data_IF_670198099494
#
_entry.id   IF_670198099494
#
_cell.length_a   1.000
_cell.length_b   1.000
_cell.length_c   1.000
_cell.angle_alpha   90.00
_cell.angle_beta   90.00
_cell.angle_gamma   90.00
#
_symmetry.space_group_name_H-M   'P 1'
#
loop_
_entity.id
_entity.type
_entity.pdbx_description
1 polymer ?
#
# COMPACT_ATOMS: atom_id res chain seq x y z
N UNK A 1 35.39 -2.62 -33.89
CA UNK A 1 34.96 -3.20 -32.84
C UNK A 1 35.91 -2.59 -31.85
N UNK A 2 35.36 -1.99 -31.01
CA UNK A 2 34.33 -1.51 -30.07
C UNK A 2 33.97 -0.48 -29.57
N UNK A 3 32.58 0.25 -29.72
CA UNK A 3 31.60 1.31 -29.84
C UNK A 3 31.73 1.13 -27.88
N UNK A 4 32.79 2.32 -27.26
CA UNK A 4 32.92 2.96 -25.79
C UNK A 4 32.26 3.83 -26.04
N UNK A 5 30.76 3.33 -26.23
CA UNK A 5 29.67 4.93 -26.12
C UNK A 5 29.50 5.08 -24.48
N UNK A 6 30.46 6.62 -24.22
CA UNK A 6 30.43 7.04 -23.08
C UNK A 6 29.17 6.85 -22.06
N UNK A 7 29.54 6.49 -20.60
CA UNK A 7 28.44 6.25 -19.59
C UNK A 7 28.17 7.64 -19.44
N UNK A 8 26.92 7.83 -20.00
CA UNK A 8 25.89 9.08 -20.01
C UNK A 8 25.19 8.89 -18.94
N UNK A 9 25.64 8.56 -17.57
CA UNK A 9 25.26 8.64 -16.26
C UNK A 9 23.96 9.37 -16.17
N UNK A 10 22.69 9.16 -16.30
CA UNK A 10 21.56 9.67 -17.40
C UNK A 10 20.78 10.57 -15.91
N UNK A 11 21.09 12.05 -15.75
CA UNK A 11 20.73 13.02 -14.70
C UNK A 11 19.93 12.56 -14.01
N UNK A 12 19.98 12.77 -12.28
CA UNK A 12 19.13 11.76 -11.96
C UNK A 12 18.38 13.02 -11.62
N UNK A 13 17.31 13.85 -12.29
CA UNK A 13 16.74 14.77 -12.51
C UNK A 13 15.26 14.35 -13.54
N UNK A 14 15.60 13.02 -13.78
CA UNK A 14 14.23 12.55 -14.94
C UNK A 14 13.46 11.36 -13.74
N UNK A 15 13.82 11.10 -13.13
CA UNK A 15 13.44 10.11 -12.01
C UNK A 15 11.73 10.40 -11.19
N UNK A 16 12.06 11.65 -11.11
CA UNK A 16 10.79 11.90 -10.46
C UNK A 16 9.72 12.70 -10.93
N UNK A 17 8.87 12.33 -12.01
CA UNK A 17 7.83 12.58 -12.56
C UNK A 17 6.92 11.53 -12.84
N UNK A 18 6.80 10.12 -12.10
CA UNK A 18 6.12 9.54 -11.83
C UNK A 18 5.37 9.99 -10.40
N UNK A 19 3.89 10.51 -10.40
CA UNK A 19 3.33 11.11 -9.55
C UNK A 19 2.81 9.88 -8.80
N UNK A 20 3.16 9.71 -7.60
CA UNK A 20 2.81 9.26 -6.34
C UNK A 20 0.99 8.37 -6.77
N UNK A 21 0.33 9.30 -7.49
CA UNK A 21 -0.80 9.23 -7.96
C UNK A 21 -1.12 7.74 -8.66
N UNK A 22 -0.22 7.66 -9.16
CA UNK A 22 -0.15 6.30 -10.38
C UNK A 22 -0.15 5.24 -9.76
N UNK A 23 0.27 5.10 -8.72
CA UNK A 23 0.22 4.08 -7.81
C UNK A 23 -0.94 3.31 -7.36
N UNK A 24 -1.54 4.60 -6.58
CA UNK A 24 -3.29 4.14 -6.25
C UNK A 24 -4.25 4.40 -7.12
N UNK A 25 -3.71 4.55 -8.43
CA UNK A 25 -4.70 4.61 -9.31
C UNK A 25 -4.64 3.28 -10.11
N UNK A 26 -4.22 2.66 -9.76
CA UNK A 26 -3.90 1.11 -10.24
C UNK A 26 -5.41 0.39 -10.78
N UNK A 27 -5.52 0.65 -12.08
CA UNK A 27 -7.21 0.76 -12.15
C UNK A 27 -7.28 -0.91 -12.09
N UNK A 28 -6.63 -1.71 -11.91
CA UNK A 28 -6.94 -3.90 -11.86
C UNK A 28 -6.21 -4.06 -10.30
N UNK A 29 -5.72 -3.47 -9.65
CA UNK A 29 -5.34 -3.59 -8.43
C UNK A 29 -6.36 -4.12 -7.66
N UNK A 30 -7.27 -5.40 -7.74
CA UNK A 30 -8.25 -5.96 -7.00
C UNK A 30 -7.84 -6.57 -5.55
N UNK A 31 -6.75 -7.14 -5.65
CA UNK A 31 -6.45 -7.98 -4.34
C UNK A 31 -4.42 -7.48 -3.89
N UNK A 32 -4.52 -7.77 -2.55
CA UNK A 32 -3.14 -7.36 -2.43
C UNK A 32 -2.72 -8.48 -1.30
N UNK A 33 -2.15 -8.95 -1.35
CA UNK A 33 -1.60 -9.86 -0.20
C UNK A 33 -0.48 -10.13 0.34
N UNK A 34 0.02 -9.39 1.63
CA UNK A 34 1.38 -8.56 2.45
C UNK A 34 1.83 -9.34 3.39
N UNK A 35 0.77 -10.48 3.59
CA UNK A 35 0.73 -12.00 4.45
C UNK A 35 2.03 -12.32 5.00
N UNK A 36 2.51 -12.40 6.01
CA UNK A 36 3.85 -13.47 6.81
C UNK A 36 4.90 -12.46 6.06
N UNK A 37 4.79 -11.21 6.72
CA UNK A 37 5.68 -10.14 6.42
C UNK A 37 6.24 -9.97 7.92
N UNK A 38 7.62 -8.81 7.46
CA UNK A 38 7.99 -8.24 8.88
C UNK A 38 7.60 -6.76 8.79
N UNK A 39 6.50 -6.12 8.12
CA UNK A 39 5.74 -5.29 8.25
C UNK A 39 5.37 -4.52 9.80
N UNK A 40 5.93 -2.95 9.58
CA UNK A 40 5.63 -2.85 10.75
C UNK A 40 4.95 -1.04 11.10
N UNK A 41 4.63 -0.45 12.05
CA UNK A 41 4.28 1.12 12.09
C UNK A 41 2.63 1.30 12.07
N UNK A 42 2.46 2.28 11.64
CA UNK A 42 1.05 2.22 11.44
C UNK A 42 -0.42 1.93 10.27
N UNK A 43 -1.01 1.23 10.41
CA UNK A 43 -1.69 1.30 8.96
C UNK A 43 -2.41 3.13 8.81
N UNK A 44 -1.74 4.07 7.75
CA UNK A 44 -1.48 5.01 7.49
C UNK A 44 -3.03 5.20 6.63
N UNK A 45 -3.72 6.75 6.28
CA UNK A 45 -5.23 6.70 5.49
C UNK A 45 -4.68 7.02 4.31
N UNK A 46 -2.97 6.61 3.47
CA UNK A 46 -3.32 6.35 2.34
C UNK A 46 -3.72 5.04 1.53
N UNK A 47 -4.05 3.85 2.85
CA UNK A 47 -4.62 2.66 2.57
C UNK A 47 -5.75 2.83 1.43
N UNK A 48 -6.78 4.01 1.77
CA UNK A 48 -8.19 4.90 1.66
C UNK A 48 -7.43 4.89 -0.66
N UNK A 49 -6.53 5.39 -0.81
CA UNK A 49 -6.16 5.59 -1.65
C UNK A 49 -6.07 4.67 -3.10
N UNK A 50 -6.24 3.25 -2.37
CA UNK A 50 -6.24 1.77 -3.06
C UNK A 50 -7.77 1.93 -3.21
N UNK A 51 -8.57 2.60 -4.17
CA UNK A 51 -9.66 2.77 -4.19
C UNK A 51 -10.64 1.43 -5.28
N UNK A 52 -9.35 0.95 -5.89
CA UNK A 52 -9.97 -0.56 -6.61
C UNK A 52 -10.17 -1.88 -6.13
N UNK A 53 -9.35 -1.74 -4.99
CA UNK A 53 -9.19 -3.07 -3.89
C UNK A 53 -10.44 -3.53 -3.39
N UNK A 54 -10.19 -4.50 -3.53
CA UNK A 54 -12.03 -5.93 -3.07
C UNK A 54 -11.08 -6.90 -2.30
N UNK A 55 -9.73 -6.76 -1.84
CA UNK A 55 -9.26 -7.95 -1.07
C UNK A 55 -7.79 -7.33 -0.71
N UNK A 56 -7.63 -7.67 0.75
CA UNK A 56 -6.57 -6.87 1.51
C UNK A 56 -6.25 -7.76 2.66
N UNK A 57 -4.95 -8.62 2.47
CA UNK A 57 -4.07 -9.01 3.32
C UNK A 57 -3.43 -8.77 4.12
N UNK A 58 -3.09 -8.69 4.96
CA UNK A 58 -1.86 -7.86 5.71
C UNK A 58 -1.94 -8.46 6.86
N UNK A 59 -2.55 -9.77 7.17
CA UNK A 59 -2.11 -10.87 8.28
C UNK A 59 -0.75 -11.04 8.77
N UNK A 60 -0.50 -11.45 10.26
CA UNK A 60 0.64 -11.92 10.11
C UNK A 60 1.97 -11.54 10.03
N UNK A 61 1.77 -9.92 10.62
CA UNK A 61 2.99 -8.55 10.29
C UNK A 61 3.53 -8.24 11.84
N UNK A 62 3.31 -6.72 12.05
CA UNK A 62 3.95 -6.14 13.14
C UNK A 62 3.23 -4.84 12.98
N UNK A 63 2.32 -4.68 12.45
CA UNK A 63 1.55 -3.60 12.50
C UNK A 63 0.60 -2.67 14.13
N UNK A 64 1.22 -1.70 14.10
CA UNK A 64 0.56 -1.30 15.48
C UNK A 64 -0.26 0.30 15.17
N UNK A 65 -1.21 0.32 16.60
CA UNK A 65 -2.06 1.37 16.60
C UNK A 65 -3.13 0.66 16.07
N UNK A 66 -4.33 1.91 15.69
CA UNK A 66 -5.49 1.57 15.13
C UNK A 66 -5.65 1.62 13.87
N UNK A 67 -6.93 0.80 13.73
CA UNK A 67 -7.36 0.82 12.46
C UNK A 67 -8.04 1.80 11.99
N UNK A 68 -7.35 2.84 10.89
CA UNK A 68 -7.95 4.03 10.44
C UNK A 68 -9.44 3.87 10.16
N UNK A 69 -9.92 4.77 10.19
CA UNK A 69 -11.58 5.47 9.14
C UNK A 69 -11.16 5.14 8.03
N UNK A 70 -10.38 5.10 7.37
CA UNK A 70 -10.40 5.41 6.07
C UNK A 70 -10.67 3.45 5.56
N UNK A 71 -10.74 2.46 6.27
CA UNK A 71 -10.90 1.27 5.78
C UNK A 71 -12.62 1.52 5.62
N UNK A 72 -13.31 2.26 6.26
CA UNK A 72 -15.08 2.09 5.85
C UNK A 72 -14.94 2.95 4.59
N UNK A 73 -14.04 3.77 4.17
CA UNK A 73 -14.14 4.63 3.04
C UNK A 73 -13.97 3.72 1.53
N UNK A 74 -13.60 2.27 1.72
CA UNK A 74 -12.92 1.73 0.88
C UNK A 74 -13.91 0.93 0.48
N UNK A 75 -14.87 1.77 -0.91
CA UNK A 75 -16.21 0.83 -0.81
C UNK A 75 -16.11 -0.16 -1.75
N UNK A 76 -14.61 -0.49 -2.44
CA UNK A 76 -15.04 -2.02 -3.25
C UNK A 76 -14.00 -2.74 -2.05
N UNK A 77 -13.83 -2.67 -0.94
CA UNK A 77 -13.00 -3.59 -0.16
C UNK A 77 -14.26 -4.37 0.49
N UNK A 78 -14.00 -5.84 -0.30
CA UNK A 78 -14.99 -7.20 0.35
C UNK A 78 -14.46 -7.77 1.43
N UNK A 79 -13.30 -7.77 1.37
CA UNK A 79 -12.30 -8.49 2.70
C UNK A 79 -11.21 -7.97 2.80
N UNK A 80 -11.21 -7.75 4.59
CA UNK A 80 -9.45 -7.08 4.83
C UNK A 80 -9.42 -8.13 6.07
N UNK A 81 -7.69 -8.79 5.61
CA UNK A 81 -7.14 -9.91 7.40
C UNK A 81 -6.15 -8.78 7.81
N UNK A 82 -6.52 -8.72 8.52
CA UNK A 82 -5.19 -7.73 9.75
C UNK A 82 -5.02 -8.48 11.01
N UNK A 83 -4.95 -10.27 10.96
CA UNK A 83 -4.92 -11.02 11.28
C UNK A 83 -3.52 -11.28 12.17
N UNK A 84 -3.26 -11.13 13.59
CA UNK A 84 -1.80 -11.53 13.98
C UNK A 84 -1.01 -10.55 13.83
N UNK A 85 -1.37 -9.61 14.26
CA UNK A 85 -0.78 -7.94 14.15
C UNK A 85 -0.94 -7.75 15.48
N UNK A 86 -0.15 -6.33 15.95
CA UNK A 86 -0.24 -6.03 17.01
C UNK A 86 -1.47 -4.38 17.52
N UNK A 87 -2.21 -4.42 16.09
CA UNK A 87 -3.48 -3.92 16.43
C UNK A 87 -3.90 -3.32 17.47
N UNK A 88 -4.04 -1.82 18.08
CA UNK A 88 -4.78 -1.72 19.31
C UNK A 88 -5.64 -0.66 18.76
N UNK A 89 -6.63 -0.70 20.09
CA UNK A 89 -7.45 0.71 19.66
C UNK A 89 -8.67 0.10 19.60
N UNK A 90 -10.14 1.11 19.58
CA UNK A 90 -11.32 0.93 18.95
C UNK A 90 -11.35 0.29 17.25
N UNK A 91 -12.51 -0.36 17.27
CA UNK A 91 -12.57 -0.79 15.58
C UNK A 91 -13.44 1.02 14.85
N UNK A 92 -12.95 1.58 14.11
CA UNK A 92 -13.72 2.27 13.22
C UNK A 92 -15.44 1.91 13.10
N UNK A 93 -16.07 2.95 13.27
CA UNK A 93 -17.67 3.16 13.19
C UNK A 93 -18.16 3.13 11.76
N UNK A 94 -17.32 3.32 11.29
CA UNK A 94 -17.46 3.14 9.64
C UNK A 94 -17.21 1.83 9.29
N UNK A 95 -16.63 0.50 9.61
CA UNK A 95 -16.59 -0.31 8.99
C UNK A 95 -17.86 -1.46 9.36
#
# INVERSE_FOLDING_TARGET
MSVQGAHRALPRRQLFHRDPDDLYTLPNLRRVSLHENLFTGNLGSDLGNLSQIMQLDLSYNKFTGSIPDVFGEMRRLESVNLATNRLDGELPASL
#
